data_IF_069004278974
#
_entry.id   IF_069004278974
#
_cell.length_a   1.000
_cell.length_b   1.000
_cell.length_c   1.000
_cell.angle_alpha   90.00
_cell.angle_beta   90.00
_cell.angle_gamma   90.00
#
_symmetry.space_group_name_H-M   'P 1'
#
loop_
_entity.id
_entity.type
_entity.pdbx_description
1 polymer ?
#
# COMPACT_ATOMS: atom_id res chain seq x y z
N UNK A 1 -16.20 -58.23 -61.95
CA UNK A 1 -15.78 -56.87 -61.76
C UNK A 1 -15.91 -55.79 -61.06
N UNK A 2 -17.14 -55.89 -60.71
CA UNK A 2 -17.79 -55.04 -59.43
C UNK A 2 -18.30 -55.63 -57.84
N UNK A 3 -17.53 -57.02 -57.70
CA UNK A 3 -17.18 -57.15 -56.41
C UNK A 3 -16.50 -57.62 -55.29
N UNK A 4 -15.14 -57.26 -56.41
CA UNK A 4 -14.49 -57.29 -55.81
C UNK A 4 -13.56 -55.69 -55.31
N UNK A 5 -13.86 -55.09 -56.04
CA UNK A 5 -13.55 -53.23 -55.48
C UNK A 5 -14.22 -52.83 -54.85
N UNK A 6 -15.42 -53.55 -54.03
CA UNK A 6 -16.06 -53.31 -52.84
C UNK A 6 -15.56 -53.73 -51.64
N UNK A 7 -14.99 -55.05 -51.76
CA UNK A 7 -14.07 -55.16 -50.93
C UNK A 7 -12.62 -54.79 -50.35
N UNK A 8 -11.91 -54.09 -51.26
CA UNK A 8 -10.54 -53.75 -50.74
C UNK A 8 -10.73 -51.83 -50.46
N UNK A 9 -11.86 -51.43 -50.96
CA UNK A 9 -11.91 -50.22 -50.45
C UNK A 9 -12.72 -50.35 -48.57
N UNK A 10 -13.30 -51.35 -48.25
CA UNK A 10 -13.70 -51.52 -46.99
C UNK A 10 -12.19 -51.94 -46.19
N UNK A 11 -11.62 -52.55 -46.54
CA UNK A 11 -10.02 -53.10 -45.74
C UNK A 11 -8.94 -51.43 -45.87
N UNK A 12 -8.97 -50.99 -46.54
CA UNK A 12 -8.53 -49.70 -46.24
C UNK A 12 -8.60 -48.63 -45.77
N UNK A 13 -10.35 -48.82 -45.43
CA UNK A 13 -10.61 -47.77 -44.33
C UNK A 13 -10.95 -48.76 -42.44
N UNK A 14 -10.40 -49.35 -42.49
CA UNK A 14 -10.68 -49.73 -41.17
C UNK A 14 -8.58 -49.89 -40.71
N UNK A 15 -7.84 -49.61 -41.63
CA UNK A 15 -6.27 -49.30 -41.47
C UNK A 15 -5.64 -48.05 -41.18
N UNK A 16 -6.51 -47.04 -41.03
CA UNK A 16 -6.85 -45.95 -41.40
C UNK A 16 -7.47 -45.00 -39.93
N UNK A 17 -7.61 -46.14 -39.04
CA UNK A 17 -8.46 -45.60 -37.41
C UNK A 17 -7.54 -46.25 -36.37
N UNK A 18 -6.26 -46.40 -36.46
CA UNK A 18 -5.38 -46.47 -35.58
C UNK A 18 -5.14 -44.75 -35.34
N UNK A 19 -5.73 -44.43 -34.81
CA UNK A 19 -5.88 -43.27 -34.33
C UNK A 19 -4.91 -42.96 -32.89
N UNK A 20 -3.60 -42.00 -33.07
CA UNK A 20 -2.89 -41.66 -32.33
C UNK A 20 -3.55 -41.57 -30.90
N UNK A 21 -3.45 -42.73 -29.76
CA UNK A 21 -3.91 -43.10 -29.09
C UNK A 21 -2.65 -41.88 -28.12
N UNK A 22 -2.62 -41.08 -28.11
CA UNK A 22 -2.02 -39.95 -26.81
C UNK A 22 -2.85 -40.82 -25.10
N UNK A 23 -2.44 -41.40 -24.85
CA UNK A 23 -2.43 -41.75 -23.45
C UNK A 23 -2.82 -40.07 -22.68
N UNK A 24 -3.91 -39.51 -22.47
CA UNK A 24 -4.02 -39.07 -21.96
C UNK A 24 -4.18 -39.67 -20.27
N UNK A 25 -2.87 -39.10 -19.88
CA UNK A 25 -2.41 -39.35 -18.72
C UNK A 25 -3.44 -38.70 -17.45
N UNK A 26 -4.36 -39.28 -16.83
CA UNK A 26 -5.15 -38.73 -16.20
C UNK A 26 -4.22 -37.95 -14.56
N UNK A 27 -4.79 -36.49 -14.66
CA UNK A 27 -4.10 -35.30 -13.93
C UNK A 27 -4.65 -35.68 -12.48
N UNK A 28 -3.21 -36.36 -11.64
CA UNK A 28 -3.19 -36.91 -10.40
C UNK A 28 -2.94 -35.37 -9.18
N UNK A 29 -3.44 -35.41 -8.15
CA UNK A 29 -3.35 -34.29 -7.09
C UNK A 29 -1.12 -34.29 -6.92
N UNK A 30 -1.25 -32.99 -7.00
CA UNK A 30 0.49 -32.93 -6.62
C UNK A 30 0.89 -33.53 -4.85
N UNK A 31 1.46 -34.29 -4.72
CA UNK A 31 1.92 -34.07 -2.89
C UNK A 31 2.28 -33.09 -2.41
N UNK A 32 3.11 -32.14 -3.09
CA UNK A 32 3.17 -30.68 -2.52
C UNK A 32 1.90 -29.67 -3.16
N UNK A 33 1.23 -29.81 -2.33
CA UNK A 33 -0.01 -28.39 -2.55
C UNK A 33 0.76 -26.73 -2.95
N UNK A 34 0.01 -26.44 -4.10
CA UNK A 34 0.50 -24.95 -4.61
C UNK A 34 -0.14 -23.89 -3.78
N UNK A 35 0.76 -23.00 -3.34
CA UNK A 35 0.38 -21.84 -2.58
C UNK A 35 0.70 -20.67 -3.19
N UNK A 36 -0.16 -19.14 -2.93
CA UNK A 36 0.25 -17.99 -3.40
C UNK A 36 -0.10 -17.19 -2.10
N UNK A 37 0.43 -16.32 -1.83
CA UNK A 37 0.81 -14.96 -1.05
C UNK A 37 0.92 -13.94 -1.86
N UNK A 38 -0.14 -13.19 -1.26
CA UNK A 38 0.47 -11.89 -2.06
C UNK A 38 0.00 -10.36 -0.87
N UNK A 39 0.79 -9.32 -1.04
CA UNK A 39 1.02 -8.46 -0.11
C UNK A 39 0.54 -7.00 -0.87
N UNK A 40 0.38 -6.24 -0.29
CA UNK A 40 0.20 -4.91 -0.67
C UNK A 40 0.67 -3.87 -0.26
N UNK A 41 1.71 -2.85 -0.74
CA UNK A 41 2.38 -1.66 0.08
C UNK A 41 2.20 -0.73 -0.40
N UNK A 42 1.13 0.47 -0.46
CA UNK A 42 0.74 1.50 -1.07
C UNK A 42 0.09 0.73 -2.19
N UNK A 43 0.95 1.11 -3.70
CA UNK A 43 0.12 1.00 -4.99
C UNK A 43 0.83 -0.47 -5.69
N UNK A 44 1.53 -0.97 -4.63
CA UNK A 44 2.58 -1.98 -5.06
C UNK A 44 2.55 -3.51 -4.22
N UNK A 45 2.48 -4.29 -5.35
CA UNK A 45 1.92 -6.13 -5.06
C UNK A 45 3.17 -6.63 -5.11
N UNK A 46 3.46 -7.65 -3.61
CA UNK A 46 4.10 -8.60 -4.01
C UNK A 46 3.27 -9.66 -3.90
N UNK A 47 3.83 -10.47 -4.95
CA UNK A 47 3.25 -12.41 -4.72
C UNK A 47 4.33 -13.19 -4.56
N UNK A 48 4.34 -13.88 -4.39
CA UNK A 48 5.09 -15.58 -3.84
C UNK A 48 4.44 -16.55 -4.07
N UNK A 49 4.32 -17.35 -5.29
CA UNK A 49 3.53 -18.73 -5.78
C UNK A 49 4.77 -19.69 -5.52
N UNK A 50 4.45 -20.59 -4.67
CA UNK A 50 5.39 -21.81 -4.65
C UNK A 50 4.05 -23.09 -4.64
N UNK A 51 5.62 -24.45 -4.32
CA UNK A 51 4.36 -25.70 -3.82
C UNK A 51 5.36 -25.74 -2.16
N UNK A 52 3.94 -26.22 -1.73
CA UNK A 52 4.57 -26.38 -0.01
C UNK A 52 4.77 -27.68 0.25
N UNK A 53 6.00 -28.43 0.36
CA UNK A 53 6.68 -30.00 0.38
C UNK A 53 6.42 -29.97 2.37
N UNK A 54 5.79 -30.82 2.62
CA UNK A 54 6.31 -31.44 4.28
C UNK A 54 7.76 -32.48 4.63
N UNK A 55 7.89 -31.63 5.89
CA UNK A 55 9.45 -32.61 6.22
C UNK A 55 9.24 -34.36 6.15
N UNK A 56 8.33 -34.95 6.78
CA UNK A 56 7.77 -36.52 6.83
C UNK A 56 8.87 -36.91 7.16
N UNK A 57 9.48 -36.38 8.57
CA UNK A 57 10.17 -37.45 9.62
C UNK A 57 12.09 -36.86 8.78
N UNK A 58 12.26 -36.51 7.70
CA UNK A 58 13.18 -36.27 7.13
C UNK A 58 14.35 -35.48 7.35
N UNK A 59 15.74 -35.25 7.71
CA UNK A 59 15.88 -34.21 7.47
C UNK A 59 16.32 -33.40 6.54
N UNK A 60 15.48 -31.82 6.60
CA UNK A 60 15.33 -30.60 5.40
C UNK A 60 16.84 -29.95 5.17
N UNK A 61 17.52 -29.55 5.96
CA UNK A 61 18.24 -28.53 5.44
C UNK A 61 19.87 -29.51 6.08
N UNK A 62 20.79 -29.63 4.83
CA UNK A 62 21.69 -30.80 4.90
C UNK A 62 21.43 -31.73 4.82
N UNK A 63 20.27 -32.01 4.29
CA UNK A 63 19.79 -33.70 3.75
C UNK A 63 18.57 -33.55 2.31
N UNK A 64 17.65 -33.40 2.48
CA UNK A 64 16.79 -33.48 1.09
C UNK A 64 17.00 -32.01 0.42
N UNK A 65 17.29 -30.77 1.14
CA UNK A 65 18.16 -29.38 0.69
C UNK A 65 19.48 -29.94 1.21
N UNK A 66 20.61 -29.74 0.58
CA UNK A 66 22.02 -29.96 0.53
C UNK A 66 22.34 -28.48 0.85
N UNK A 67 23.45 -28.07 1.87
CA UNK A 67 24.31 -26.99 2.00
C UNK A 67 24.95 -26.72 0.92
N UNK A 68 25.27 -25.44 0.45
CA UNK A 68 26.25 -25.17 -1.10
C UNK A 68 25.53 -25.27 -2.27
N UNK A 69 24.34 -25.91 -2.54
CA UNK A 69 23.59 -25.99 -3.50
C UNK A 69 22.34 -25.51 -3.99
N UNK A 70 22.38 -25.04 -5.22
CA UNK A 70 20.81 -23.97 -5.52
C UNK A 70 19.89 -25.21 -5.22
N UNK A 71 18.44 -24.37 -4.78
CA UNK A 71 17.58 -25.29 -4.65
C UNK A 71 16.40 -24.01 -5.12
N UNK A 72 15.24 -24.90 -5.86
CA UNK A 72 13.91 -24.06 -6.18
C UNK A 72 13.09 -23.15 -5.17
N UNK A 73 13.33 -23.28 -4.10
CA UNK A 73 12.59 -22.78 -2.62
C UNK A 73 11.57 -23.23 -2.50
N UNK A 74 11.50 -24.75 -2.89
CA UNK A 74 9.97 -24.94 -2.87
C UNK A 74 9.81 -26.38 -3.66
N UNK A 75 8.72 -27.07 -4.20
CA UNK A 75 8.45 -28.49 -4.96
C UNK A 75 8.13 -28.19 -5.87
N UNK A 76 8.01 -29.22 -6.89
CA UNK A 76 7.29 -29.18 -8.53
C UNK A 76 7.61 -28.04 -8.99
N UNK A 77 6.83 -27.26 -9.63
CA UNK A 77 7.76 -26.00 -10.56
C UNK A 77 7.95 -24.71 -9.31
N UNK A 78 9.03 -23.84 -10.24
CA UNK A 78 9.89 -23.16 -9.79
C UNK A 78 9.41 -22.34 -8.60
N UNK A 79 9.79 -21.89 -7.68
CA UNK A 79 8.82 -20.90 -7.04
C UNK A 79 9.39 -19.53 -7.33
N UNK A 80 8.17 -18.91 -7.98
CA UNK A 80 7.96 -17.52 -8.52
C UNK A 80 8.03 -16.09 -7.14
N UNK A 81 8.54 -15.41 -7.36
CA UNK A 81 7.97 -13.64 -6.53
C UNK A 81 7.91 -12.81 -7.93
N UNK A 82 6.95 -12.23 -7.87
CA UNK A 82 6.58 -11.37 -8.68
C UNK A 82 6.70 -10.03 -8.05
N UNK A 83 7.01 -8.51 -8.20
CA UNK A 83 6.71 -7.51 -7.95
C UNK A 83 5.85 -6.58 -9.04
N UNK A 84 4.95 -5.98 -8.64
CA UNK A 84 4.21 -5.11 -9.49
C UNK A 84 4.84 -3.66 -10.19
N UNK A 85 5.72 -3.06 -8.89
CA UNK A 85 6.53 -2.10 -9.33
C UNK A 85 8.09 -2.30 -8.93
N UNK A 86 9.20 -1.88 -9.24
CA UNK A 86 10.56 -1.64 -8.93
C UNK A 86 10.42 -1.64 -7.75
N UNK A 87 11.37 -2.86 -6.64
CA UNK A 87 11.76 -2.88 -5.42
C UNK A 87 12.96 -2.71 -5.02
N UNK A 88 13.27 -2.73 -3.88
CA UNK A 88 14.94 -2.91 -3.03
C UNK A 88 14.80 -4.46 -2.33
N UNK A 89 15.11 -5.22 -2.33
CA UNK A 89 15.67 -6.33 -1.44
C UNK A 89 16.89 -6.48 -0.67
N UNK A 90 16.61 -6.34 0.61
CA UNK A 90 17.95 -6.63 1.18
C UNK A 90 19.02 -5.08 0.47
N UNK A 91 18.31 -4.26 0.45
CA UNK A 91 19.24 -2.96 0.09
C UNK A 91 19.38 -2.56 -1.28
N UNK A 92 19.38 -3.87 -2.22
CA UNK A 92 19.65 -3.79 -3.64
C UNK A 92 18.63 -3.41 -4.72
N UNK A 93 18.50 -2.76 -5.58
CA UNK A 93 17.35 -2.97 -6.36
C UNK A 93 16.81 -3.90 -7.50
N UNK A 94 15.74 -4.27 -7.62
CA UNK A 94 15.04 -4.71 -8.44
C UNK A 94 14.09 -4.31 -9.06
N UNK A 95 14.35 -4.56 -10.78
CA UNK A 95 13.22 -4.13 -11.32
C UNK A 95 11.61 -4.54 -11.15
N UNK A 96 10.62 -4.13 -11.58
CA UNK A 96 9.21 -4.95 -11.80
C UNK A 96 9.89 -5.87 -12.52
N UNK A 97 8.57 -6.80 -11.99
CA UNK A 97 8.83 -8.37 -13.09
C UNK A 97 8.26 -9.69 -12.01
N UNK A 98 8.42 -10.73 -12.62
CA UNK A 98 8.38 -11.86 -12.52
C UNK A 98 9.44 -12.58 -11.86
N UNK A 99 10.13 -13.18 -10.81
CA UNK A 99 11.60 -13.73 -11.26
C UNK A 99 11.53 -15.36 -10.74
N UNK A 100 11.77 -15.78 -10.98
CA UNK A 100 12.30 -17.57 -10.40
C UNK A 100 13.14 -17.09 -9.52
N UNK A 101 12.54 -17.96 -7.99
CA UNK A 101 13.33 -17.62 -6.71
C UNK A 101 14.03 -18.53 -6.37
N UNK A 102 15.32 -18.39 -6.09
CA UNK A 102 16.06 -19.78 -5.61
C UNK A 102 16.88 -19.48 -4.31
N UNK A 103 17.12 -20.21 -3.75
CA UNK A 103 18.06 -20.39 -2.26
C UNK A 103 18.94 -21.38 -2.52
N UNK A 104 20.05 -20.98 -2.28
CA UNK A 104 21.50 -22.27 -1.85
C UNK A 104 21.90 -21.30 -0.32
N UNK A 105 21.58 -22.73 0.53
CA UNK A 105 21.51 -22.84 1.90
C UNK A 105 22.66 -22.81 2.71
N UNK A 106 23.42 -21.58 3.65
CA UNK A 106 24.48 -22.52 4.37
C UNK A 106 23.91 -22.68 5.92
N UNK A 107 25.26 -22.96 6.52
CA UNK A 107 24.65 -23.39 8.31
C UNK A 107 24.19 -22.33 8.66
N UNK A 108 24.51 -20.97 8.39
CA UNK A 108 23.99 -20.11 9.23
C UNK A 108 23.33 -18.90 8.40
N UNK A 109 23.25 -19.17 7.04
CA UNK A 109 22.70 -17.83 5.94
C UNK A 109 22.47 -18.42 4.79
N UNK A 110 21.82 -17.86 3.85
CA UNK A 110 21.23 -18.10 3.07
C UNK A 110 21.64 -17.11 1.16
N UNK A 111 21.66 -17.71 0.43
CA UNK A 111 22.17 -16.73 -0.93
C UNK A 111 20.81 -16.90 -1.57
N UNK A 112 20.13 -15.85 -1.63
CA UNK A 112 18.79 -15.70 -2.08
C UNK A 112 19.42 -15.62 -4.24
N UNK A 113 18.42 -15.66 -4.84
CA UNK A 113 19.14 -15.68 -6.34
C UNK A 113 17.76 -15.63 -6.79
N UNK A 114 17.52 -14.09 -7.57
CA UNK A 114 16.18 -13.64 -8.33
C UNK A 114 16.26 -14.14 -9.94
N UNK A 115 16.21 -14.40 -10.60
CA UNK A 115 15.95 -14.98 -11.84
C UNK A 115 15.43 -14.53 -12.75
N UNK A 116 15.64 -14.03 -14.05
CA UNK A 116 14.47 -13.62 -15.31
C UNK A 116 13.87 -14.70 -15.80
N UNK A 117 14.44 -15.94 -15.68
CA UNK A 117 13.73 -17.22 -16.36
C UNK A 117 12.98 -17.42 -15.10
N UNK A 118 11.32 -17.56 -15.45
CA UNK A 118 10.52 -18.44 -14.73
C UNK A 118 10.06 -19.00 -14.58
N UNK A 119 10.22 -19.98 -15.96
CA UNK A 119 9.02 -20.98 -15.99
C UNK A 119 10.02 -22.56 -16.39
N UNK A 120 11.16 -22.52 -15.28
CA UNK A 120 12.38 -23.62 -15.21
C UNK A 120 11.03 -24.75 -14.27
N UNK A 121 11.01 -26.17 -14.30
CA UNK A 121 11.00 -27.31 -13.83
C UNK A 121 12.24 -27.82 -13.33
N UNK A 122 12.09 -28.41 -12.28
CA UNK A 122 12.82 -29.93 -11.68
C UNK A 122 13.90 -28.72 -10.84
N UNK A 123 15.24 -29.53 -10.94
CA UNK A 123 16.37 -29.28 -10.49
C UNK A 123 17.29 -28.33 -10.90
N UNK A 124 17.13 -27.48 -12.00
CA UNK A 124 18.09 -27.29 -12.70
C UNK A 124 18.33 -25.37 -12.05
N UNK A 125 19.65 -25.52 -11.77
CA UNK A 125 19.84 -24.18 -11.41
C UNK A 125 19.65 -23.08 -12.36
N UNK A 126 19.90 -22.07 -11.93
CA UNK A 126 19.21 -20.59 -12.92
C UNK A 126 21.10 -20.65 -13.82
N UNK A 127 20.90 -20.04 -15.49
CA UNK A 127 21.75 -19.37 -15.63
C UNK A 127 22.42 -18.42 -14.88
N UNK A 128 23.99 -18.02 -14.78
CA UNK A 128 24.17 -16.82 -14.12
C UNK A 128 23.86 -15.47 -15.38
N UNK A 129 23.49 -15.77 -16.25
CA UNK A 129 23.16 -14.74 -17.17
C UNK A 129 21.84 -13.96 -17.16
N UNK A 130 21.22 -14.90 -16.66
CA UNK A 130 19.52 -14.35 -16.19
C UNK A 130 19.41 -14.31 -14.79
N UNK A 131 20.45 -13.95 -13.79
CA UNK A 131 20.28 -13.60 -12.47
C UNK A 131 19.83 -12.18 -12.75
N UNK A 132 18.84 -11.32 -12.23
CA UNK A 132 18.84 -10.32 -11.88
C UNK A 132 19.06 -9.58 -10.73
N UNK A 133 19.10 -10.61 -9.43
CA UNK A 133 19.69 -10.16 -8.20
C UNK A 133 19.96 -11.57 -7.85
N UNK A 134 21.28 -10.99 -6.89
CA UNK A 134 21.83 -11.99 -5.72
C UNK A 134 22.46 -11.29 -4.04
N UNK A 135 21.54 -11.88 -3.17
CA UNK A 135 21.67 -11.10 -1.80
C UNK A 135 21.78 -12.03 -0.36
N UNK A 136 22.74 -11.88 0.16
CA UNK A 136 22.70 -12.61 1.22
C UNK A 136 22.08 -12.45 2.66
N UNK A 137 21.74 -13.58 3.44
CA UNK A 137 20.62 -13.24 4.44
C UNK A 137 21.46 -14.21 5.53
N UNK A 138 21.04 -13.76 7.10
CA UNK A 138 21.17 -15.00 7.80
C UNK A 138 20.11 -15.86 8.22
N UNK A 139 20.07 -17.04 8.30
CA UNK A 139 18.82 -18.12 8.79
C UNK A 139 18.90 -17.75 10.25
N UNK A 140 17.39 -18.01 10.89
CA UNK A 140 16.89 -17.94 11.99
C UNK A 140 16.64 -19.32 12.48
N UNK A 141 16.64 -20.05 13.47
CA UNK A 141 15.96 -20.81 14.44
C UNK A 141 14.64 -20.76 14.88
N UNK A 142 13.87 -21.70 14.64
CA UNK A 142 12.23 -21.68 14.80
C UNK A 142 11.73 -23.05 15.00
N UNK A 143 10.63 -23.13 15.87
CA UNK A 143 10.16 -24.10 16.29
C UNK A 143 9.77 -24.83 15.31
N UNK A 144 9.88 -25.92 15.30
CA UNK A 144 9.41 -26.93 14.45
C UNK A 144 8.08 -26.74 13.80
N UNK A 145 8.32 -27.13 12.34
CA UNK A 145 7.37 -26.46 11.60
C UNK A 145 7.49 -27.75 10.04
N UNK A 146 5.94 -28.64 9.55
CA UNK A 146 5.82 -29.79 9.47
C UNK A 146 6.02 -28.97 7.34
N UNK A 147 5.13 -28.39 7.28
CA UNK A 147 5.28 -27.96 5.78
C UNK A 147 5.88 -26.73 5.80
N UNK A 148 6.51 -26.42 4.35
CA UNK A 148 7.40 -25.40 4.08
C UNK A 148 6.00 -24.08 3.73
N UNK A 149 6.25 -22.97 4.04
CA UNK A 149 5.63 -21.70 4.29
C UNK A 149 6.22 -20.75 3.95
N UNK A 150 5.58 -19.61 3.46
CA UNK A 150 5.69 -18.73 2.99
C UNK A 150 5.09 -17.28 4.09
N UNK A 151 5.98 -15.96 4.61
CA UNK A 151 4.67 -15.01 5.20
C UNK A 151 5.57 -13.52 4.85
N UNK A 152 4.64 -12.88 5.28
CA UNK A 152 4.95 -11.32 5.20
C UNK A 152 4.61 -10.91 6.82
N UNK A 153 5.84 -10.36 7.31
CA UNK A 153 6.08 -10.20 8.50
C UNK A 153 6.32 -8.88 8.43
N UNK A 154 6.30 -7.89 9.86
CA UNK A 154 6.98 -5.95 9.93
C UNK A 154 6.22 -5.41 8.95
N UNK A 155 5.21 -5.68 8.99
CA UNK A 155 4.29 -4.72 7.43
C UNK A 155 4.13 -3.34 8.08
N UNK A 156 5.03 -2.41 7.22
CA UNK A 156 5.25 -0.70 7.16
C UNK A 156 4.62 -0.44 5.91
N UNK A 157 4.40 1.01 6.10
CA UNK A 157 3.88 1.63 4.90
C UNK A 157 4.26 1.41 3.66
N UNK A 158 6.07 1.25 3.45
CA UNK A 158 6.45 0.97 2.10
C UNK A 158 7.48 -0.35 2.33
N UNK A 159 7.54 -0.75 3.04
CA UNK A 159 8.28 -2.15 3.48
C UNK A 159 7.57 -3.38 4.44
N UNK A 160 8.37 -4.51 3.77
CA UNK A 160 7.69 -6.02 4.99
C UNK A 160 9.32 -6.53 4.56
N UNK A 161 8.99 -7.79 5.12
CA UNK A 161 9.60 -9.32 5.51
C UNK A 161 8.82 -10.17 4.89
N UNK A 162 9.77 -10.52 3.97
CA UNK A 162 9.35 -12.22 3.58
C UNK A 162 9.86 -12.97 4.16
N UNK A 163 9.41 -14.21 4.52
CA UNK A 163 9.94 -15.03 5.38
C UNK A 163 9.60 -16.46 4.35
N UNK A 164 10.52 -17.36 4.48
CA UNK A 164 10.16 -18.44 4.45
C UNK A 164 10.23 -19.39 5.69
N UNK A 165 9.70 -20.25 5.87
CA UNK A 165 9.51 -21.23 7.38
C UNK A 165 9.13 -22.56 6.94
N UNK A 166 10.38 -23.79 7.12
CA UNK A 166 10.51 -24.67 7.51
C UNK A 166 11.25 -25.62 8.56
N UNK A 167 10.93 -26.80 8.35
CA UNK A 167 11.21 -27.74 9.72
C UNK A 167 11.83 -26.77 10.93
N UNK A 168 13.15 -26.85 11.10
CA UNK A 168 13.98 -25.60 11.83
C UNK A 168 14.27 -24.37 11.61
N UNK A 169 14.15 -23.91 10.37
CA UNK A 169 15.16 -23.06 9.84
C UNK A 169 14.11 -21.56 9.58
N UNK A 170 14.13 -20.67 9.77
CA UNK A 170 13.60 -19.15 9.02
C UNK A 170 14.57 -18.50 8.26
N UNK A 171 14.13 -18.18 6.78
CA UNK A 171 14.42 -17.06 5.94
C UNK A 171 14.05 -16.08 5.64
N UNK A 172 14.56 -14.86 6.58
CA UNK A 172 13.78 -13.89 6.52
C UNK A 172 14.94 -12.69 5.61
N UNK A 173 14.10 -12.00 4.51
CA UNK A 173 14.47 -10.84 3.60
C UNK A 173 13.25 -9.66 3.67
N UNK A 174 14.42 -8.71 3.62
CA UNK A 174 13.47 -7.40 3.49
C UNK A 174 12.90 -6.97 2.37
N UNK A 175 11.87 -6.32 1.60
CA UNK A 175 11.36 -5.86 0.67
C UNK A 175 10.98 -4.41 1.00
N UNK A 176 11.43 -3.39 -0.31
CA UNK A 176 10.58 -2.23 0.31
C UNK A 176 10.40 -1.43 -1.10
N UNK A 177 9.18 -0.71 -0.81
CA UNK A 177 9.00 0.09 -2.50
C UNK A 177 9.29 1.47 -2.32
N UNK A 178 9.42 2.25 -2.94
CA UNK A 178 9.47 3.47 -3.06
C UNK A 178 7.84 4.48 -3.37
N UNK A 179 7.37 4.05 -2.14
CA UNK A 179 5.77 4.05 -2.59
C UNK A 179 5.44 5.76 -2.73
N UNK A 180 5.70 6.45 -1.84
CA UNK A 180 5.38 7.87 -2.73
C UNK A 180 5.79 7.99 -3.73
N UNK A 181 6.98 7.73 -4.64
CA UNK A 181 7.19 8.25 -6.24
C UNK A 181 6.09 7.25 -6.82
N UNK A 182 5.99 6.15 -6.34
CA UNK A 182 4.91 5.29 -7.21
C UNK A 182 3.68 5.92 -7.33
N UNK A 183 3.23 6.58 -6.13
CA UNK A 183 1.84 7.02 -6.38
C UNK A 183 2.04 8.16 -6.93
N UNK A 184 3.00 9.61 -6.90
CA UNK A 184 3.34 10.78 -7.86
C UNK A 184 3.58 10.19 -9.61
N UNK A 185 4.02 8.78 -9.64
CA UNK A 185 3.79 8.55 -10.78
C UNK A 185 2.60 8.16 -12.00
N UNK A 186 1.93 7.40 -11.12
CA UNK A 186 0.35 6.97 -10.71
C UNK A 186 -0.39 8.27 -11.59
N UNK A 187 -0.03 9.08 -10.10
CA UNK A 187 -1.04 10.25 -10.67
C UNK A 187 -0.23 10.95 -11.61
N UNK A 188 0.36 10.93 -12.37
CA UNK A 188 1.11 11.86 -13.51
C UNK A 188 0.58 11.03 -15.11
N UNK A 189 0.32 9.69 -14.49
CA UNK A 189 -0.30 8.81 -15.85
C UNK A 189 -2.29 9.07 -15.61
N UNK A 190 -2.80 9.06 -14.60
CA UNK A 190 -3.76 9.13 -14.31
C UNK A 190 -4.42 10.82 -14.79
N UNK A 191 -3.77 11.69 -14.40
CA UNK A 191 -4.28 13.27 -14.83
C UNK A 191 -4.04 13.30 -16.54
N UNK A 192 -3.18 12.57 -17.45
CA UNK A 192 -3.49 12.33 -18.66
C UNK A 192 -4.35 11.95 -19.63
N UNK A 193 -5.73 11.33 -18.42
CA UNK A 193 -6.93 10.45 -18.53
C UNK A 193 -8.46 11.28 -18.37
N UNK A 194 -9.11 10.68 -17.78
CA UNK A 194 -10.47 11.33 -17.08
C UNK A 194 -10.61 12.05 -15.77
N UNK A 195 -8.82 11.45 -14.59
CA UNK A 195 -9.00 12.31 -13.95
C UNK A 195 -8.12 13.91 -14.26
N UNK A 196 -7.69 14.13 -14.94
CA UNK A 196 -6.64 14.93 -15.20
C UNK A 196 -7.89 16.62 -16.16
N UNK A 197 -9.44 16.11 -16.70
CA UNK A 197 -9.98 16.97 -17.06
C UNK A 197 -10.87 18.12 -15.99
N UNK A 198 -10.89 17.55 -14.92
CA UNK A 198 -10.94 18.45 -13.72
C UNK A 198 -10.29 18.74 -12.82
N UNK A 199 -10.42 20.11 -11.79
CA UNK A 199 -9.92 20.28 -11.22
C UNK A 199 -9.38 19.52 -9.90
N UNK A 200 -10.46 18.03 -9.77
CA UNK A 200 -10.38 17.21 -7.92
C UNK A 200 -9.28 16.41 -8.32
N UNK A 201 -8.75 15.91 -9.63
CA UNK A 201 -7.24 15.37 -10.30
C UNK A 201 -6.21 15.88 -9.50
N UNK A 202 -5.75 16.73 -10.22
CA UNK A 202 -4.76 18.03 -10.09
C UNK A 202 -4.67 17.83 -8.72
N UNK A 203 -6.16 18.25 -7.58
CA UNK A 203 -5.82 18.72 -6.18
C UNK A 203 -5.67 17.10 -5.52
N UNK A 204 -6.05 16.41 -5.44
CA UNK A 204 -5.61 15.24 -5.02
C UNK A 204 -4.22 15.00 -5.38
N UNK A 205 -3.48 14.81 -6.34
CA UNK A 205 -2.62 14.64 -6.60
C UNK A 205 -1.06 15.86 -6.07
N UNK A 206 -1.44 16.85 -5.88
CA UNK A 206 -0.94 17.91 -5.31
C UNK A 206 -1.44 17.63 -3.67
N UNK A 207 -2.05 17.39 -3.18
CA UNK A 207 -2.54 17.00 -1.96
C UNK A 207 -1.80 16.05 -1.39
N UNK A 208 -1.68 14.65 -1.78
CA UNK A 208 -0.95 13.86 -1.35
C UNK A 208 0.91 14.27 -1.39
N UNK A 209 1.51 15.21 -2.52
CA UNK A 209 1.90 15.72 -1.79
C UNK A 209 2.91 16.47 -0.94
N UNK A 210 1.36 17.50 -0.78
CA UNK A 210 1.85 18.38 0.35
C UNK A 210 1.70 17.24 2.18
N UNK A 211 1.02 16.41 1.97
CA UNK A 211 0.83 15.60 3.42
C UNK A 211 2.34 14.25 3.46
N UNK A 212 2.99 14.77 2.63
CA UNK A 212 3.82 13.72 2.14
C UNK A 212 5.20 14.24 2.48
N UNK A 213 5.30 15.42 2.35
CA UNK A 213 6.71 16.50 1.85
C UNK A 213 7.13 16.14 0.97
N UNK A 214 6.84 15.50 -0.37
CA UNK A 214 7.59 15.20 -1.61
C UNK A 214 6.87 15.70 -2.44
N UNK A 215 7.40 15.67 -3.86
CA UNK A 215 7.81 16.47 -5.42
C UNK A 215 6.89 17.53 -4.92
N UNK A 216 7.48 19.10 -4.09
CA UNK A 216 6.64 19.94 -3.88
C UNK A 216 6.58 20.85 -5.44
N UNK A 217 7.73 20.96 -5.96
CA UNK A 217 7.23 21.61 -7.68
C UNK A 217 6.45 21.83 -8.47
N UNK A 218 6.40 20.16 -8.65
CA UNK A 218 4.59 19.30 -9.20
C UNK A 218 4.00 19.58 -8.85
N UNK A 219 3.62 19.50 -7.66
CA UNK A 219 2.59 19.88 -6.46
C UNK A 219 1.80 21.18 -6.69
N UNK A 220 2.71 22.09 -6.59
CA UNK A 220 2.83 23.10 -6.92
C UNK A 220 1.98 23.67 -8.03
N UNK A 221 2.10 23.20 -9.51
CA UNK A 221 2.02 23.12 -11.17
C UNK A 221 0.24 22.57 -10.74
N UNK A 222 0.30 21.31 -10.22
CA UNK A 222 -0.81 20.49 -10.02
C UNK A 222 -2.37 21.72 -9.38
N UNK A 223 -1.45 21.96 -8.20
CA UNK A 223 -2.89 23.24 -7.59
C UNK A 223 -3.28 23.80 -7.94
N UNK A 224 -2.24 24.71 -9.46
CA UNK A 224 -2.23 26.09 -10.15
C UNK A 224 -3.56 25.33 -11.10
N UNK A 225 -2.98 24.28 -11.48
CA UNK A 225 -4.46 24.30 -12.86
C UNK A 225 -5.23 23.59 -11.82
N UNK A 226 -5.40 22.82 -10.69
CA UNK A 226 -6.87 23.11 -9.97
C UNK A 226 -7.76 23.98 -9.64
N UNK A 227 -7.13 25.31 -9.36
CA UNK A 227 -7.78 26.69 -8.88
C UNK A 227 -8.00 27.65 -9.94
N UNK A 228 -7.33 27.24 -11.29
CA UNK A 228 -7.39 27.82 -12.23
C UNK A 228 -8.39 27.29 -12.98
N UNK A 229 -9.01 26.10 -12.92
CA UNK A 229 -10.53 25.41 -13.28
C UNK A 229 -11.58 25.53 -12.76
N UNK A 230 -11.18 25.60 -11.51
CA UNK A 230 -11.89 26.03 -10.13
C UNK A 230 -11.69 25.89 -8.66
N UNK A 231 -11.72 27.53 -8.72
CA UNK A 231 -11.17 28.02 -7.41
C UNK A 231 -11.70 27.70 -6.30
N UNK A 232 -11.55 26.56 -5.32
CA UNK A 232 -12.36 27.06 -4.35
C UNK A 232 -11.75 26.37 -2.78
N UNK A 233 -12.39 26.59 -1.55
CA UNK A 233 -11.08 26.77 -0.57
C UNK A 233 -10.44 25.37 -0.20
N UNK A 234 -11.04 24.22 -0.72
CA UNK A 234 -10.28 22.82 -0.89
C UNK A 234 -8.91 23.15 -1.44
N UNK A 235 -8.89 23.75 -2.28
CA UNK A 235 -7.57 23.69 -3.10
C UNK A 235 -6.72 24.53 -3.00
N UNK A 236 -7.45 26.00 -2.29
CA UNK A 236 -6.37 27.15 -1.42
C UNK A 236 -5.94 26.47 -0.12
N UNK A 237 -6.35 25.78 0.01
CA UNK A 237 -6.09 24.92 1.48
C UNK A 237 -4.88 24.00 1.47
N UNK A 238 -4.85 23.49 -0.02
CA UNK A 238 -3.43 22.47 -0.61
C UNK A 238 -2.46 23.44 -0.67
N UNK A 239 -3.25 24.58 -1.46
CA UNK A 239 -1.46 25.13 -2.05
C UNK A 239 -0.93 25.97 -0.69
N UNK A 240 -1.85 26.33 0.41
CA UNK A 240 -1.29 26.96 1.58
C UNK A 240 -0.37 26.20 2.14
N UNK A 241 -0.68 24.78 2.10
CA UNK A 241 0.02 24.02 2.61
C UNK A 241 1.21 23.23 2.15
N UNK A 242 1.65 23.46 0.58
CA UNK A 242 2.63 23.66 -0.20
C UNK A 242 3.25 24.56 -0.09
N UNK A 243 3.06 26.00 0.45
CA UNK A 243 3.45 26.97 0.51
C UNK A 243 3.90 26.72 2.27
N UNK A 244 3.47 26.42 3.23
CA UNK A 244 3.94 26.14 4.37
C UNK A 244 5.62 24.73 4.40
N UNK A 245 5.27 23.71 3.89
CA UNK A 245 6.00 23.31 3.65
C UNK A 245 7.61 23.93 2.34
N UNK A 246 7.45 24.48 1.86
CA UNK A 246 8.52 25.48 1.24
C UNK A 246 9.14 26.21 1.87
N UNK A 247 8.34 26.79 3.27
CA UNK A 247 9.03 27.62 4.43
C UNK A 247 8.08 28.83 4.14
N UNK A 248 6.96 29.08 3.55
CA UNK A 248 6.88 30.23 2.30
C UNK A 248 5.54 30.85 3.52
N UNK A 249 5.32 31.01 4.86
CA UNK A 249 4.14 30.53 5.70
C UNK A 249 3.23 32.15 6.06
N UNK A 250 4.12 33.16 5.69
CA UNK A 250 3.06 34.47 5.45
C UNK A 250 2.37 34.60 4.52
N UNK A 251 2.76 33.74 2.56
CA UNK A 251 1.95 33.72 1.84
C UNK A 251 0.88 32.37 1.91
N UNK A 252 1.55 31.35 2.60
CA UNK A 252 0.14 30.56 2.96
C UNK A 252 -0.80 30.99 3.53
N UNK A 253 -0.75 32.34 4.69
CA UNK A 253 -1.26 32.89 5.75
C UNK A 253 -2.68 33.15 4.54
N UNK A 254 -1.42 33.82 3.96
CA UNK A 254 -2.83 35.40 2.57
C UNK A 254 -3.84 34.13 1.76
N UNK A 255 -3.10 33.21 1.15
CA UNK A 255 -3.88 32.03 0.82
C UNK A 255 -5.24 31.90 1.06
N UNK A 256 -5.07 31.37 3.09
CA UNK A 256 -5.63 30.75 3.76
C UNK A 256 -7.18 31.72 4.22
N UNK A 257 -6.54 33.70 4.32
CA UNK A 257 -7.21 34.66 4.57
C UNK A 257 -7.75 34.43 3.08
N UNK A 258 -7.40 34.23 2.11
CA UNK A 258 -8.41 34.29 0.62
C UNK A 258 -9.34 33.11 0.69
N UNK A 259 -9.19 32.41 1.08
CA UNK A 259 -9.79 30.86 1.41
C UNK A 259 -11.16 30.77 2.20
N UNK A 260 -11.00 31.19 3.33
CA UNK A 260 -12.03 31.39 4.43
C UNK A 260 -13.21 31.96 4.09
N UNK A 261 -13.73 32.78 3.59
CA UNK A 261 -14.70 33.32 3.21
C UNK A 261 -15.71 31.91 1.93
N UNK A 262 -14.81 31.64 1.53
CA UNK A 262 -15.61 30.59 0.37
C UNK A 262 -16.02 29.77 1.10
N UNK A 263 -15.25 29.15 2.04
CA UNK A 263 -14.98 27.35 3.31
C UNK A 263 -16.62 27.40 3.68
N UNK A 264 -16.96 25.89 3.53
CA UNK A 264 -17.73 25.58 4.74
C UNK A 264 -17.72 25.91 5.60
N UNK A 265 -18.94 25.67 6.92
CA UNK A 265 -18.57 25.44 8.23
C UNK A 265 -17.82 24.67 8.44
N UNK A 266 -17.93 23.50 8.16
CA UNK A 266 -17.54 22.14 8.41
C UNK A 266 -15.58 22.31 7.64
N UNK A 267 -15.55 22.95 6.41
CA UNK A 267 -13.80 23.01 5.92
C UNK A 267 -13.56 23.95 6.90
N UNK A 268 -13.78 25.17 7.27
CA UNK A 268 -13.29 26.09 8.39
C UNK A 268 -13.42 25.76 9.37
N UNK A 269 -13.72 24.77 10.26
CA UNK A 269 -13.72 24.10 11.35
C UNK A 269 -12.28 23.21 11.21
N UNK A 270 -12.53 22.41 10.05
CA UNK A 270 -11.26 21.78 10.18
C UNK A 270 -9.98 22.09 9.89
N UNK A 271 -9.78 23.31 9.16
CA UNK A 271 -8.94 24.21 9.52
C UNK A 271 -8.60 24.44 10.42
N UNK A 272 -9.09 25.04 11.19
CA UNK A 272 -9.35 25.29 12.77
C UNK A 272 -8.42 24.39 13.16
N UNK A 273 -8.57 23.27 13.29
CA UNK A 273 -8.13 21.68 13.66
C UNK A 273 -6.86 21.54 13.69
N UNK A 274 -6.54 22.05 12.47
CA UNK A 274 -5.47 21.35 12.03
C UNK A 274 -4.18 22.42 12.40
N UNK A 275 -5.03 23.50 12.39
CA UNK A 275 -3.82 24.90 13.38
C UNK A 275 -3.69 24.70 14.99
N UNK A 276 -4.72 23.98 15.61
CA UNK A 276 -4.40 23.38 16.63
C UNK A 276 -3.56 22.57 17.07
N UNK A 277 -3.42 21.45 16.16
CA UNK A 277 -2.61 20.25 16.06
C UNK A 277 -1.30 20.78 15.64
N UNK A 278 -0.94 22.01 15.21
CA UNK A 278 0.39 22.65 15.04
C UNK A 278 0.73 23.67 16.22
N UNK A 279 0.28 23.65 17.18
CA UNK A 279 0.29 24.16 18.40
C UNK A 279 -0.12 25.96 17.83
N UNK A 280 -0.54 25.84 16.38
CA UNK A 280 -0.79 27.85 16.28
C UNK A 280 -2.19 27.95 16.77
N UNK A 281 -2.13 27.73 18.28
CA UNK A 281 -3.83 28.48 19.14
C UNK A 281 -4.05 29.35 19.08
N UNK A 282 -3.43 30.87 18.75
CA UNK A 282 -4.15 31.79 18.56
C UNK A 282 -4.89 32.03 17.33
N UNK A 283 -4.06 31.53 15.79
CA UNK A 283 -4.78 31.37 14.82
C UNK A 283 -6.11 30.54 14.94
N UNK A 284 -6.22 29.55 15.37
CA UNK A 284 -6.97 28.89 15.37
C UNK A 284 -8.09 29.09 16.20
N UNK A 285 -7.93 29.84 17.00
CA UNK A 285 -9.35 31.01 17.53
C UNK A 285 -9.54 31.76 16.98
N UNK A 286 -9.05 32.56 16.09
CA UNK A 286 -9.28 33.45 15.14
C UNK A 286 -10.16 32.82 14.10
N UNK A 287 -9.77 31.08 13.73
CA UNK A 287 -10.54 30.85 12.61
C UNK A 287 -12.26 30.12 13.24
N UNK A 288 -12.19 29.83 14.64
CA UNK A 288 -12.80 29.03 14.77
C UNK A 288 -13.62 30.83 15.31
N UNK A 289 -13.95 31.77 15.76
CA UNK A 289 -14.47 32.94 15.85
C UNK A 289 -14.94 33.14 14.70
N UNK A 290 -14.55 33.23 13.58
CA UNK A 290 -14.86 33.77 12.35
C UNK A 290 -16.52 32.72 12.16
N UNK A 291 -15.99 31.71 11.82
CA UNK A 291 -17.14 30.02 11.78
C UNK A 291 -17.84 30.18 12.60
N UNK A 292 -17.66 30.35 13.79
CA UNK A 292 -19.15 30.43 14.90
C UNK A 292 -19.98 32.30 14.03
N UNK A 293 -18.59 33.52 14.35
CA UNK A 293 -19.47 34.56 14.08
C UNK A 293 -20.40 34.27 12.62
N UNK A 294 -19.86 33.58 11.82
CA UNK A 294 -20.41 33.68 10.27
C UNK A 294 -21.92 32.84 9.88
N UNK A 295 -22.07 32.08 10.93
CA UNK A 295 -22.68 30.33 10.23
C UNK A 295 -23.43 30.12 11.65
N UNK A 296 -24.32 31.22 12.12
CA UNK A 296 -25.09 31.64 13.51
C UNK A 296 -26.47 30.75 13.07
N UNK A 297 -26.45 30.35 11.83
CA UNK A 297 -28.03 29.84 11.82
C UNK A 297 -27.68 28.41 10.93
N UNK A 298 -26.71 27.91 10.79
CA UNK A 298 -25.98 26.57 11.35
C UNK A 298 -26.67 25.48 11.99
N UNK A 299 -27.05 24.44 12.06
CA UNK A 299 -27.75 23.02 12.62
C UNK A 299 -26.80 22.73 13.44
N UNK A 300 -25.74 22.72 12.88
CA UNK A 300 -24.36 22.57 13.78
C UNK A 300 -23.78 22.88 14.44
N UNK A 301 -24.29 24.60 14.59
CA UNK A 301 -23.97 25.49 15.17
C UNK A 301 -23.18 25.57 17.02
N UNK A 302 -23.72 24.84 17.42
CA UNK A 302 -23.18 24.37 18.81
C UNK A 302 -22.52 23.48 18.91
N UNK A 303 -21.66 22.48 17.72
CA UNK A 303 -20.40 22.09 17.40
C UNK A 303 -19.11 22.89 16.99
N UNK A 304 -19.40 24.00 16.52
CA UNK A 304 -18.55 25.04 15.76
C UNK A 304 -18.18 25.87 17.23
N UNK A 305 -19.08 26.04 18.08
CA UNK A 305 -18.91 26.84 19.66
C UNK A 305 -18.52 26.06 20.25
N UNK A 306 -18.17 24.29 20.57
CA UNK A 306 -17.84 23.58 21.15
C UNK A 306 -16.40 23.61 20.93
N UNK A 307 -15.89 23.73 19.47
CA UNK A 307 -14.39 23.76 18.63
C UNK A 307 -13.56 25.05 19.06
N UNK A 308 -14.48 26.15 19.56
CA UNK A 308 -14.05 27.41 19.97
C UNK A 308 -13.75 27.29 21.79
N UNK A 309 -14.75 26.81 22.32
CA UNK A 309 -14.47 26.76 23.48
C UNK A 309 -12.82 25.56 23.94
N UNK A 310 -12.77 24.71 23.12
CA UNK A 310 -11.83 24.00 23.41
C UNK A 310 -10.35 24.37 22.97
N UNK A 311 -10.45 25.15 21.85
CA UNK A 311 -9.35 26.43 21.25
C UNK A 311 -9.05 27.20 22.52
N UNK A 312 -9.65 28.06 23.60
CA UNK A 312 -9.54 28.29 24.38
C UNK A 312 -9.31 27.79 25.83
N UNK A 313 -9.67 26.62 25.69
CA UNK A 313 -9.29 25.61 26.74
C UNK A 313 -7.73 25.17 26.92
N UNK A 314 -7.29 25.05 25.23
CA UNK A 314 -6.11 24.66 24.96
C UNK A 314 -5.43 26.34 25.11
N UNK A 315 -5.96 27.47 25.06
CA UNK A 315 -4.68 28.36 25.45
C UNK A 315 -4.93 28.79 26.95
N UNK A 316 -5.48 28.00 27.89
CA UNK A 316 -5.26 28.23 29.37
C UNK A 316 -6.52 29.64 29.65
N UNK A 317 -7.56 30.03 28.83
CA UNK A 317 -8.47 30.80 28.79
C UNK A 317 -9.69 30.35 29.05
N UNK A 318 -9.27 29.62 30.12
CA UNK A 318 -11.16 28.72 31.28
C UNK A 318 -12.25 29.38 31.32
N UNK A 319 -11.66 30.95 31.56
CA UNK A 319 -13.32 31.62 31.76
C UNK A 319 -13.95 32.17 29.95
N UNK A 320 -12.96 31.85 29.12
CA UNK A 320 -13.53 32.25 27.72
C UNK A 320 -14.32 30.55 27.36
N UNK A 321 -13.37 29.21 27.72
CA UNK A 321 -13.47 28.29 27.33
C UNK A 321 -14.90 28.06 27.78
N UNK A 322 -15.06 28.23 29.53
CA UNK A 322 -16.48 27.90 29.89
C UNK A 322 -17.67 28.43 29.36
N UNK A 323 -17.68 30.05 28.93
CA UNK A 323 -18.15 31.22 28.18
C UNK A 323 -18.87 29.89 26.82
N UNK A 324 -17.93 29.68 26.29
CA UNK A 324 -18.47 28.90 25.12
C UNK A 324 -18.93 27.75 24.91
N UNK A 325 -18.60 26.83 26.06
CA UNK A 325 -19.70 25.33 26.04
C UNK A 325 -20.90 26.03 26.89
N UNK A 326 -20.49 26.64 27.76
CA UNK A 326 -22.28 27.14 27.97
C UNK A 326 -23.21 27.28 26.66
N UNK A 327 -22.57 28.64 25.95
CA UNK A 327 -23.15 28.68 24.89
C UNK A 327 -23.18 27.21 23.98
N UNK A 328 -22.72 26.65 23.62
CA UNK A 328 -22.68 25.53 22.78
C UNK A 328 -24.08 24.69 23.31
N UNK A 329 -24.06 24.29 24.46
CA UNK A 329 -24.66 23.96 25.43
C UNK A 329 -26.32 24.21 25.11
N UNK A 330 -26.52 25.46 25.53
CA UNK A 330 -27.94 26.21 24.89
C UNK A 330 -28.73 25.89 23.71
N UNK A 331 -27.76 25.61 22.74
CA UNK A 331 -27.52 25.37 20.94
C UNK A 331 -27.47 23.52 20.75
N UNK A 332 -27.18 22.95 21.80
CA UNK A 332 -27.27 21.70 21.48
C UNK A 332 -28.50 20.68 21.55
N UNK A 333 -28.20 19.71 20.85
CA UNK A 333 -29.39 18.59 20.60
C UNK A 333 -29.37 18.10 22.43
N UNK A 334 -30.47 17.45 22.69
CA UNK A 334 -30.68 16.95 23.87
C UNK A 334 -29.66 15.57 24.57
N UNK A 335 -29.36 15.03 23.28
CA UNK A 335 -27.91 13.91 23.09
C UNK A 335 -26.81 14.05 23.74
N UNK A 336 -26.71 15.86 23.13
CA UNK A 336 -25.27 16.06 23.24
C UNK A 336 -25.09 16.67 24.92
N UNK A 337 -26.01 17.22 25.58
CA UNK A 337 -26.46 17.59 26.76
C UNK A 337 -25.21 17.18 27.73
N UNK A 338 -25.67 16.04 28.19
CA UNK A 338 -24.55 15.09 28.91
C UNK A 338 -22.98 15.49 28.88
N UNK A 339 -22.72 15.25 27.22
CA UNK A 339 -21.25 15.51 27.26
C UNK A 339 -20.81 16.80 27.59
N UNK A 340 -21.26 17.70 27.01
CA UNK A 340 -20.76 19.03 27.77
C UNK A 340 -20.85 19.97 29.05
N UNK A 341 -21.95 19.05 29.19
CA UNK A 341 -21.71 19.03 30.95
C UNK A 341 -20.56 18.35 31.33
N UNK A 342 -20.34 17.45 31.30
CA UNK A 342 -18.87 16.63 32.07
C UNK A 342 -17.98 17.41 31.45
N UNK A 343 -17.60 18.47 30.43
CA UNK A 343 -16.96 19.30 29.89
C UNK A 343 -16.98 20.26 30.90
N UNK A 344 -17.31 20.58 30.82
CA UNK A 344 -17.88 22.21 31.91
C UNK A 344 -17.45 21.42 33.42
N UNK A 345 -18.31 20.95 34.25
CA UNK A 345 -17.81 20.08 34.59
C UNK A 345 -16.26 20.37 35.25
N UNK A 346 -15.36 19.38 34.03
CA UNK A 346 -14.01 19.37 34.23
C UNK A 346 -13.24 20.51 34.41
N UNK A 347 -13.74 21.94 33.75
CA UNK A 347 -12.62 22.64 33.88
C UNK A 347 -12.69 23.50 35.04
N UNK A 348 -11.76 23.33 35.89
CA UNK A 348 -11.38 23.92 37.47
C UNK A 348 -10.96 25.06 37.34
#
# INVERSE_FOLDING_TARGET
>A
MNTLKSRITLQLFMLLLSAITFAQNITLPNVSQKSVITQRLGLSDVTITYHSPSVQGRQVFGGIVPYDQIWRAGANENTTITFTHNATVEGKKIPAGTYGFYIMPKEESAILLFSKFNKSWGTNAPDEKDLALIVTVKTEAIDFQEWLSYDFTNRGASNLTAVLQWEKTKIPFKIEFDTKKIVVDNARAELKGIAGFGWRGHMQAARYCAQNNYNLEEAMVWIEKSIASSKSFSNLAVKAQLLVNKGQVAEAQKIMDEAIPTGTPNQINQYGYQLLALNRTKKAIEIFTYNVKNNQDDPFIWGFTDSLGEAYLKAGDKKKALKYYKIAKSKAPQNQQAYLDGVIAGIK
#
